data_IF_444436215860
#
_entry.id   IF_444436215860
#
_cell.length_a   1.000
_cell.length_b   1.000
_cell.length_c   1.000
_cell.angle_alpha   90.00
_cell.angle_beta   90.00
_cell.angle_gamma   90.00
#
_symmetry.space_group_name_H-M   'P 1'
#
loop_
_entity.id
_entity.type
_entity.pdbx_description
1 polymer ?
#
# COMPACT_ATOMS: atom_id res chain seq x y z
N UNK A 1 -8.87 29.46 35.18
CA UNK A 1 -8.99 28.32 34.83
C UNK A 1 -7.44 28.03 34.78
N UNK A 2 -7.05 26.34 35.38
CA UNK A 2 -5.93 26.18 36.12
C UNK A 2 -4.82 25.85 34.79
N UNK A 3 -3.38 26.86 35.13
CA UNK A 3 -2.70 26.64 34.14
C UNK A 3 -2.04 26.06 33.57
N UNK A 4 -1.97 24.54 34.64
CA UNK A 4 -1.88 22.92 34.36
C UNK A 4 -2.67 22.49 33.02
N UNK A 5 -4.17 23.36 32.84
CA UNK A 5 -4.84 23.05 32.60
C UNK A 5 -4.96 23.01 30.64
N UNK A 6 -3.98 24.88 31.36
CA UNK A 6 -3.81 25.42 29.68
C UNK A 6 -2.42 24.92 29.03
N UNK A 7 -1.67 24.06 29.74
CA UNK A 7 -0.17 23.34 28.93
C UNK A 7 -0.77 21.78 28.62
N UNK A 8 -1.90 21.35 29.92
CA UNK A 8 -2.45 19.55 29.42
C UNK A 8 -2.85 19.54 27.87
N UNK A 9 -4.00 21.11 27.87
CA UNK A 9 -4.84 20.88 26.42
C UNK A 9 -3.89 21.15 25.23
N UNK A 10 -2.29 22.32 25.18
CA UNK A 10 -1.62 22.79 24.71
C UNK A 10 -0.52 21.25 23.86
N UNK A 11 -0.62 20.23 25.35
CA UNK A 11 0.96 19.37 24.98
C UNK A 11 -0.50 18.32 24.03
N UNK A 12 -1.52 18.24 24.48
CA UNK A 12 -2.93 17.01 23.79
C UNK A 12 -2.91 17.72 22.23
N UNK A 13 -2.88 19.04 21.99
CA UNK A 13 -3.09 19.38 20.53
C UNK A 13 -2.15 18.74 19.87
N UNK A 14 -0.64 19.16 20.03
CA UNK A 14 0.94 18.77 19.72
C UNK A 14 0.87 17.51 19.60
N UNK A 15 0.65 16.50 20.50
CA UNK A 15 0.44 14.99 20.08
C UNK A 15 -0.33 14.97 19.19
N UNK A 16 -1.97 15.09 19.09
CA UNK A 16 -2.60 14.91 17.80
C UNK A 16 -2.10 15.36 16.12
N UNK A 17 -1.64 16.87 16.42
CA UNK A 17 -0.71 17.42 15.02
C UNK A 17 0.55 15.88 15.08
N UNK A 18 1.04 15.93 15.89
CA UNK A 18 2.46 14.60 15.20
C UNK A 18 1.47 13.09 14.56
N UNK A 19 0.69 12.75 15.48
CA UNK A 19 -0.07 11.69 14.92
C UNK A 19 -0.72 11.95 13.58
N UNK A 20 -1.06 12.86 13.18
CA UNK A 20 -1.80 13.01 11.98
C UNK A 20 -0.61 13.45 11.09
N UNK A 21 0.76 14.06 11.20
CA UNK A 21 1.39 13.97 10.29
C UNK A 21 2.36 12.81 9.87
N UNK A 22 2.35 12.48 10.71
CA UNK A 22 2.61 10.40 11.02
C UNK A 22 1.99 9.59 10.19
N UNK A 23 0.61 9.65 10.36
CA UNK A 23 -0.51 8.64 9.42
C UNK A 23 -0.35 9.03 8.08
N UNK A 24 -0.23 10.74 7.76
CA UNK A 24 -0.24 11.04 6.70
C UNK A 24 1.25 10.86 5.65
N UNK A 25 2.45 10.41 5.99
CA UNK A 25 3.16 10.09 5.34
C UNK A 25 3.45 8.70 5.65
N UNK A 26 2.91 7.44 6.70
CA UNK A 26 2.38 6.61 6.29
C UNK A 26 1.74 5.89 4.69
N UNK A 27 0.67 6.72 4.83
CA UNK A 27 -0.70 6.34 3.75
C UNK A 27 0.35 7.33 2.35
N UNK A 28 1.27 7.74 1.99
CA UNK A 28 1.38 8.34 0.82
C UNK A 28 2.78 7.62 0.26
N UNK A 29 3.68 6.94 1.58
CA UNK A 29 4.04 5.86 1.23
C UNK A 29 3.67 4.81 0.81
N UNK A 30 2.26 4.55 1.04
CA UNK A 30 1.64 3.04 0.79
C UNK A 30 0.92 3.54 -0.50
N UNK A 31 0.16 5.04 -0.49
CA UNK A 31 -0.34 4.79 -2.25
C UNK A 31 1.56 5.06 -2.98
N UNK A 32 2.07 5.32 -2.59
CA UNK A 32 3.47 5.36 -3.73
C UNK A 32 3.76 3.78 -3.93
N UNK A 33 3.88 3.06 -3.07
CA UNK A 33 3.81 1.26 -3.24
C UNK A 33 3.06 0.72 -3.68
N UNK A 34 1.62 0.91 -3.67
CA UNK A 34 0.57 0.59 -4.43
C UNK A 34 0.83 0.76 -6.09
N UNK A 35 1.09 2.41 -6.20
CA UNK A 35 0.71 2.38 -7.34
C UNK A 35 1.95 1.87 -8.57
N UNK A 36 3.04 2.18 -7.74
CA UNK A 36 4.89 1.37 -8.16
C UNK A 36 5.03 -0.08 -8.67
N UNK A 37 4.44 -1.09 -7.76
CA UNK A 37 3.64 -1.95 -7.34
C UNK A 37 3.22 -2.76 -8.79
N UNK A 38 1.88 -1.79 -8.77
CA UNK A 38 0.89 -2.31 -10.21
C UNK A 38 1.83 -1.74 -11.44
N UNK A 39 2.77 -0.72 -11.67
CA UNK A 39 3.22 -0.56 -12.43
C UNK A 39 4.17 -1.32 -12.95
N UNK A 40 5.05 -1.97 -12.00
CA UNK A 40 6.37 -2.63 -11.75
C UNK A 40 5.87 -4.35 -11.77
N UNK A 41 4.88 -4.80 -11.36
CA UNK A 41 4.05 -6.31 -11.90
C UNK A 41 3.67 -6.53 -13.10
N UNK A 42 3.04 -5.30 -13.44
CA UNK A 42 2.84 -5.39 -15.24
C UNK A 42 3.90 -5.56 -16.29
N UNK A 43 5.14 -5.21 -16.05
CA UNK A 43 6.18 -5.29 -16.59
C UNK A 43 7.14 -6.59 -16.41
N UNK A 44 7.03 -7.09 -15.45
CA UNK A 44 7.56 -8.20 -15.00
C UNK A 44 7.13 -9.58 -15.60
N UNK A 45 8.01 -10.83 -16.07
CA UNK A 45 7.60 -11.93 -16.95
C UNK A 45 6.23 -12.62 -15.85
N UNK A 46 6.07 -13.70 -16.68
CA UNK A 46 4.80 -14.28 -15.94
C UNK A 46 4.98 -14.98 -14.74
N UNK A 47 6.43 -15.50 -15.10
CA UNK A 47 6.96 -16.52 -14.02
C UNK A 47 7.30 -15.32 -12.55
N UNK A 48 7.68 -14.52 -12.97
CA UNK A 48 8.12 -13.33 -12.02
C UNK A 48 7.03 -12.96 -11.14
N UNK A 49 5.72 -12.58 -12.18
CA UNK A 49 4.39 -12.23 -11.50
C UNK A 49 3.62 -13.91 -10.36
N UNK A 50 4.07 -14.86 -10.96
CA UNK A 50 3.30 -15.85 -10.04
C UNK A 50 4.63 -16.02 -8.79
N UNK A 51 5.73 -15.84 -8.67
CA UNK A 51 6.53 -15.46 -7.75
C UNK A 51 6.12 -14.25 -6.74
N UNK A 52 6.20 -13.36 -7.23
CA UNK A 52 5.43 -11.96 -6.72
C UNK A 52 4.22 -12.23 -5.62
N UNK A 53 3.24 -13.10 -6.74
CA UNK A 53 2.01 -13.25 -5.88
C UNK A 53 2.01 -14.89 -4.63
N UNK A 54 2.37 -15.85 -5.01
CA UNK A 54 2.76 -16.66 -4.23
C UNK A 54 3.44 -15.92 -2.80
N UNK A 55 4.45 -15.44 -2.51
CA UNK A 55 5.45 -14.62 -2.27
C UNK A 55 4.24 -13.27 -1.32
N UNK A 56 3.69 -13.07 -1.86
CA UNK A 56 2.81 -12.13 -1.02
C UNK A 56 1.40 -12.61 -0.44
N UNK A 57 1.03 -13.81 -0.85
CA UNK A 57 0.54 -14.45 0.39
C UNK A 57 1.18 -15.45 1.39
N UNK A 58 2.03 -15.50 1.11
CA UNK A 58 3.30 -16.23 2.10
C UNK A 58 2.82 -15.38 3.52
N UNK A 59 3.35 -13.71 2.58
CA UNK A 59 3.78 -12.62 3.92
C UNK A 59 2.17 -12.24 4.38
N UNK A 60 1.04 -12.34 3.85
CA UNK A 60 -0.49 -11.92 4.06
C UNK A 60 -0.77 -13.26 5.43
N UNK A 61 -0.05 -14.71 5.02
CA UNK A 61 -0.76 -16.12 5.75
C UNK A 61 0.30 -16.13 7.40
N UNK A 62 1.29 -15.04 7.08
CA UNK A 62 2.27 -14.76 8.47
C UNK A 62 1.91 -13.47 8.81
N UNK A 63 1.34 -12.95 8.52
CA UNK A 63 0.68 -11.11 9.20
C UNK A 63 -0.79 -12.08 10.15
N UNK A 64 -0.63 -11.44 11.15
CA UNK A 64 -1.76 -11.69 12.04
C UNK A 64 -2.96 -10.71 11.98
N UNK A 65 -2.51 -10.24 10.68
CA UNK A 65 -4.03 -9.16 9.86
C UNK A 65 -5.29 -10.44 9.49
N UNK A 66 -6.00 -10.60 10.15
CA UNK A 66 -7.18 -11.75 9.79
C UNK A 66 -7.76 -11.24 8.46
N UNK A 67 -7.06 -12.16 7.56
CA UNK A 67 -8.15 -12.17 6.04
C UNK A 67 -8.84 -11.23 5.40
N UNK A 68 -7.79 -10.66 4.79
CA UNK A 68 -8.69 -9.78 3.51
C UNK A 68 -7.20 -9.56 2.51
N UNK A 69 -6.46 -9.98 2.42
CA UNK A 69 -5.01 -9.80 1.66
C UNK A 69 -5.11 -9.38 0.44
N UNK A 70 -6.63 -9.65 -0.29
CA UNK A 70 -6.55 -9.35 -2.03
C UNK A 70 -7.86 -8.56 -2.19
N UNK A 71 -8.80 -8.54 -0.92
CA UNK A 71 -9.77 -8.03 -1.30
C UNK A 71 -10.30 -6.96 -2.44
N UNK A 72 -9.20 -5.84 -2.35
CA UNK A 72 -8.98 -4.86 -3.69
C UNK A 72 -7.56 -4.96 -4.61
N UNK A 73 -7.75 -4.33 -5.53
CA UNK A 73 -6.30 -3.78 -6.02
C UNK A 73 -5.54 -3.26 -5.33
N UNK A 74 -5.72 -2.39 -4.55
CA UNK A 74 -5.23 -1.18 -4.03
C UNK A 74 -4.52 -2.64 -2.56
N UNK A 75 -5.11 -3.35 -2.30
CA UNK A 75 -4.59 -4.39 -1.23
C UNK A 75 -3.65 -5.05 -1.76
N UNK A 76 -3.93 -5.27 -2.97
CA UNK A 76 -3.51 -6.76 -3.62
C UNK A 76 -1.99 -5.85 -4.04
N UNK A 77 -1.81 -4.88 -4.93
CA UNK A 77 -0.57 -4.03 -4.66
C UNK A 77 0.18 -3.47 -3.65
N UNK A 78 -0.30 -3.21 -2.88
CA UNK A 78 0.14 -2.88 -1.59
C UNK A 78 1.07 -4.60 -0.85
N UNK A 79 0.62 -5.69 -0.89
CA UNK A 79 1.10 -6.92 -0.46
C UNK A 79 2.26 -7.24 -1.27
N UNK A 80 1.99 -7.04 -3.61
CA UNK A 80 2.68 -7.05 -4.02
C UNK A 80 4.08 -6.35 -3.78
N UNK A 81 3.97 -4.97 -3.72
CA UNK A 81 5.06 -4.07 -2.96
C UNK A 81 6.01 -4.57 -1.64
N UNK A 82 5.21 -5.56 -1.08
CA UNK A 82 6.32 -5.58 0.13
C UNK A 82 6.96 -6.99 -0.59
N UNK A 83 5.94 -7.65 -0.99
CA UNK A 83 6.78 -9.08 -1.79
C UNK A 83 7.68 -8.69 -2.91
N UNK A 84 7.60 -7.95 -3.79
CA UNK A 84 8.78 -7.77 -4.46
C UNK A 84 10.06 -7.13 -4.02
N UNK A 85 9.96 -5.90 -2.44
CA UNK A 85 10.82 -5.94 -1.57
C UNK A 85 11.81 -7.19 -0.75
N UNK A 86 11.02 -8.09 -0.75
CA UNK A 86 11.34 -9.34 -0.15
C UNK A 86 12.37 -10.19 -1.17
N UNK A 87 11.58 -10.08 -2.50
CA UNK A 87 12.39 -10.78 -3.77
C UNK A 87 13.18 -9.99 -4.04
N UNK A 88 14.09 -8.77 -3.91
CA UNK A 88 14.89 -7.80 -4.13
C UNK A 88 14.29 -7.36 -5.61
N UNK A 89 13.19 -7.25 -5.43
CA UNK A 89 12.79 -6.81 -7.34
C UNK A 89 12.83 -5.53 -7.10
N UNK A 90 13.39 -4.09 -7.67
CA UNK A 90 13.19 -3.20 -7.72
C UNK A 90 12.18 -2.58 -8.44
N UNK A 91 11.61 -1.56 -7.97
CA UNK A 91 10.56 -0.90 -8.54
C UNK A 91 10.86 -0.32 -10.58
N UNK A 92 10.07 -0.70 -11.45
CA UNK A 92 10.47 -0.19 -12.56
C UNK A 92 10.12 1.36 -12.96
N UNK A 93 9.54 2.06 -11.85
CA UNK A 93 9.74 3.73 -12.02
C UNK A 93 10.79 3.95 -12.19
N UNK A 94 10.93 4.94 -13.16
CA UNK A 94 12.28 5.91 -13.21
C UNK A 94 12.83 6.75 -11.92
N UNK A 95 14.13 6.85 -11.40
CA UNK A 95 14.59 7.70 -10.40
C UNK A 95 14.31 7.08 -9.00
N UNK A 96 12.91 5.89 -9.03
CA UNK A 96 12.72 5.66 -7.57
C UNK A 96 12.65 4.17 -7.45
N UNK A 97 13.95 3.15 -7.27
CA UNK A 97 14.10 1.99 -7.19
C UNK A 97 13.56 1.22 -5.90
N UNK A 98 13.64 2.21 -5.10
CA UNK A 98 13.27 1.69 -3.39
C UNK A 98 11.30 1.67 -3.10
N UNK A 99 11.58 0.80 -2.28
CA UNK A 99 10.28 0.53 -1.94
C UNK A 99 10.12 0.98 -0.11
N UNK A 100 9.00 1.71 -0.10
CA UNK A 100 8.65 2.46 0.95
C UNK A 100 8.39 1.23 2.08
N UNK A 101 8.89 1.71 3.59
CA UNK A 101 8.59 0.25 4.66
C UNK A 101 7.34 1.15 4.87
N UNK A 102 6.23 -0.25 4.84
CA UNK A 102 4.69 0.21 5.66
C UNK A 102 4.58 -1.32 5.98
N UNK A 103 4.00 -0.69 6.97
CA UNK A 103 3.56 -2.23 8.06
C UNK A 103 2.62 -3.06 7.60
N UNK A 104 1.58 -2.21 7.31
CA UNK A 104 0.58 -2.86 6.83
C UNK A 104 -0.38 -2.23 5.81
N UNK A 105 -0.24 -2.78 4.47
CA UNK A 105 -0.99 -1.94 3.27
C UNK A 105 -2.48 -1.51 3.57
N UNK A 106 -3.02 -2.52 4.18
CA UNK A 106 -4.91 -2.59 4.39
C UNK A 106 -4.64 -1.31 5.06
N UNK A 107 -4.15 -0.89 6.32
CA UNK A 107 -4.42 -0.27 6.92
C UNK A 107 -4.32 1.62 6.81
N UNK A 108 -2.90 1.70 5.90
CA UNK A 108 -2.20 2.67 5.54
C UNK A 108 -3.12 3.36 4.71
N UNK A 109 -3.56 2.73 3.34
CA UNK A 109 -4.50 3.55 2.31
C UNK A 109 -5.46 2.58 1.82
N UNK A 110 -6.98 3.58 1.99
CA UNK A 110 -7.60 3.14 1.22
C UNK A 110 -8.23 3.25 -0.24
N UNK A 111 -8.84 2.57 -0.50
CA UNK A 111 -9.19 2.18 -1.96
C UNK A 111 -10.28 3.72 -2.51
N UNK A 112 -9.33 4.83 -3.28
CA UNK A 112 -10.18 5.77 -3.80
C UNK A 112 -9.47 6.88 -3.30
N UNK A 113 -8.34 6.61 -2.31
CA UNK A 113 -7.72 7.59 -1.55
C UNK A 113 -7.27 8.63 -2.96
N UNK A 114 -7.36 9.79 -2.19
CA UNK A 114 -7.09 10.69 -3.43
C UNK A 114 -5.11 11.11 -3.64
N UNK A 115 -4.56 10.46 -2.43
CA UNK A 115 -2.77 9.88 -2.77
C UNK A 115 -2.50 9.26 -3.69
N UNK A 116 -3.66 8.35 -4.40
CA UNK A 116 -3.16 7.50 -5.41
C UNK A 116 -3.59 8.04 -6.31
N UNK A 117 -4.47 8.96 -6.86
CA UNK A 117 -4.73 9.48 -8.10
C UNK A 117 -3.83 10.39 -7.95
N UNK A 118 -3.15 11.29 -7.10
CA UNK A 118 -1.85 12.17 -6.63
C UNK A 118 -0.47 11.53 -7.78
N UNK A 119 -0.23 10.47 -6.72
CA UNK A 119 1.00 9.65 -7.22
C UNK A 119 0.66 9.03 -8.87
N UNK A 120 -0.67 8.60 -9.08
CA UNK A 120 -1.05 8.13 -10.59
C UNK A 120 -0.58 9.68 -11.35
N UNK A 121 -0.97 10.58 -11.55
CA UNK A 121 -1.01 12.00 -11.64
C UNK A 121 0.36 12.51 -11.88
N UNK A 122 0.95 12.33 -10.83
CA UNK A 122 2.94 12.49 -10.78
C UNK A 122 3.36 11.39 -11.73
N UNK A 123 3.37 10.70 -11.85
CA UNK A 123 3.66 9.47 -13.11
C UNK A 123 3.26 10.31 -14.71
N UNK A 124 2.43 10.17 -14.52
CA UNK A 124 2.04 10.56 -16.08
C UNK A 124 2.31 11.56 -16.26
N UNK A 125 2.78 12.71 -15.66
CA UNK A 125 3.26 14.27 -16.12
C UNK A 125 4.75 13.48 -15.66
N UNK A 126 5.14 13.55 -15.33
CA UNK A 126 6.67 13.12 -15.13
C UNK A 126 7.55 12.77 -15.70
N UNK A 127 6.54 11.49 -15.91
CA UNK A 127 7.24 10.23 -16.42
C UNK A 127 6.83 9.21 -18.02
N UNK A 128 5.64 10.12 -18.30
CA UNK A 128 4.53 9.40 -19.27
C UNK A 128 4.11 8.10 -18.96
N UNK A 129 3.67 7.77 -17.62
CA UNK A 129 3.72 6.51 -17.12
C UNK A 129 1.79 6.60 -16.58
N UNK A 130 0.75 6.30 -17.51
CA UNK A 130 -0.82 6.37 -17.46
C UNK A 130 -1.35 4.67 -16.51
N UNK A 131 -1.21 4.94 -15.59
CA UNK A 131 -1.26 3.83 -14.10
C UNK A 131 -2.24 4.47 -13.62
N UNK A 132 -3.63 3.96 -13.66
CA UNK A 132 -5.14 3.80 -13.11
C UNK A 132 -5.30 2.97 -11.83
N UNK A 133 -5.47 3.25 -10.67
CA UNK A 133 -5.62 1.67 -9.53
C UNK A 133 -7.39 2.11 -9.00
N UNK A 134 -7.83 0.48 -9.90
CA UNK A 134 -8.95 0.29 -9.47
C UNK A 134 -9.65 0.96 -7.83
N UNK A 135 -11.05 1.66 -7.91
CA UNK A 135 -11.43 1.78 -6.66
C UNK A 135 -12.15 1.19 -6.35
N UNK A 136 -12.70 0.41 -7.19
CA UNK A 136 -13.81 -1.08 -6.54
C UNK A 136 -13.20 -1.29 -5.35
N UNK A 137 -14.51 -1.41 -4.76
CA UNK A 137 -14.21 -2.62 -3.50
C UNK A 137 -15.01 -4.01 -3.58
N UNK A 138 -14.21 -4.67 -4.59
CA UNK A 138 -14.73 -5.81 -4.70
C UNK A 138 -14.60 -6.78 -3.60
N UNK A 139 -15.09 -7.30 -2.67
CA UNK A 139 -15.29 -7.73 -1.43
C UNK A 139 -15.94 -9.37 -2.04
N UNK A 140 -15.24 -9.70 -2.88
CA UNK A 140 -15.49 -11.33 -3.70
C UNK A 140 -14.45 -12.12 -2.68
N UNK A 141 -15.21 -12.03 -1.32
CA UNK A 141 -14.30 -12.86 -0.07
C UNK A 141 -14.55 -14.33 -0.39
N UNK A 142 -15.34 -14.93 -1.74
CA UNK A 142 -15.46 -16.28 -1.45
C UNK A 142 -14.06 -16.28 -2.89
N UNK A 143 -14.07 -15.71 -3.88
CA UNK A 143 -12.85 -16.11 -4.58
C UNK A 143 -10.88 -16.56 -3.50
N UNK A 144 -10.92 -14.93 -2.99
CA UNK A 144 -10.01 -14.96 -1.92
C UNK A 144 -9.89 -16.35 -1.01
N UNK A 145 -10.64 -16.86 -0.13
CA UNK A 145 -11.20 -17.84 0.47
C UNK A 145 -10.75 -18.90 -0.32
N UNK A 146 -11.06 -19.15 -1.76
CA UNK A 146 -10.39 -20.18 -2.72
C UNK A 146 -9.20 -20.03 -2.78
N UNK A 147 -8.34 -18.88 -3.15
CA UNK A 147 -7.38 -19.30 -3.39
C UNK A 147 -6.34 -19.36 -2.27
N UNK A 148 -6.71 -19.13 -0.97
CA UNK A 148 -6.05 -19.60 0.06
C UNK A 148 -6.10 -20.86 0.32
N UNK A 149 -7.31 -21.72 -0.12
CA UNK A 149 -7.78 -22.81 0.67
C UNK A 149 -7.23 -23.63 -0.38
N UNK A 150 -6.84 -23.49 -1.61
CA UNK A 150 -6.86 -24.77 -2.47
C UNK A 150 -5.23 -24.85 -2.81
N UNK A 151 -4.39 -24.26 -2.62
CA UNK A 151 -2.75 -24.61 -2.13
C UNK A 151 -1.97 -24.46 -0.92
#
# INVERSE_FOLDING_TARGET
MNIYAVYFLGFLILVIIVLKIYRTKQAHAAATNVVFAKYTHGKLSKDKQKKVHEKAVEIVKASDTKLRGFANEVERYGWYAKAMDSLDIASAVPNNPVWHKVKNPYLAVKPGSMLIRGVSAYLAKEHNINISVSEAKNYTGSKVKRELKEE
#
